data_IF_103648706517
#
_entry.id   IF_103648706517
#
_cell.length_a   1.000
_cell.length_b   1.000
_cell.length_c   1.000
_cell.angle_alpha   90.00
_cell.angle_beta   90.00
_cell.angle_gamma   90.00
#
_symmetry.space_group_name_H-M   'P 1'
#
loop_
_entity.id
_entity.type
_entity.pdbx_description
1 polymer ?
#
# COMPACT_ATOMS: atom_id res chain seq x y z
N UNK A 1 -34.29 28.11 -1.80
CA UNK A 1 -33.40 28.07 -0.87
C UNK A 1 -32.14 27.04 -1.10
N UNK A 2 -32.85 25.86 -1.29
CA UNK A 2 -32.27 24.45 -1.82
C UNK A 2 -31.42 24.41 -2.88
N UNK A 3 -31.81 24.88 -3.85
CA UNK A 3 -31.45 24.37 -5.32
C UNK A 3 -30.81 25.96 -5.43
N UNK A 4 -30.56 27.13 -4.45
CA UNK A 4 -29.37 28.10 -4.86
C UNK A 4 -28.04 27.35 -4.16
N UNK A 5 -27.96 26.86 -3.18
CA UNK A 5 -27.00 26.19 -2.11
C UNK A 5 -26.62 24.98 -3.13
N UNK A 6 -27.10 24.26 -3.89
CA UNK A 6 -26.81 23.25 -4.70
C UNK A 6 -26.22 23.72 -5.70
N UNK A 7 -26.56 24.96 -6.63
CA UNK A 7 -26.01 25.59 -7.48
C UNK A 7 -24.71 26.34 -7.07
N UNK A 8 -24.54 26.97 -6.09
CA UNK A 8 -23.23 27.41 -5.58
C UNK A 8 -22.46 26.51 -5.43
N UNK A 9 -22.30 25.16 -4.73
CA UNK A 9 -21.63 24.50 -4.81
C UNK A 9 -21.29 23.67 -6.03
N UNK A 10 -22.10 23.18 -6.98
CA UNK A 10 -21.64 22.84 -8.37
C UNK A 10 -21.02 24.23 -9.00
N UNK A 11 -21.02 25.49 -8.83
CA UNK A 11 -20.49 26.30 -9.23
C UNK A 11 -18.80 26.58 -8.60
N UNK A 12 -18.71 25.94 -7.60
CA UNK A 12 -17.78 25.61 -6.89
C UNK A 12 -16.80 24.67 -7.88
N UNK A 13 -17.43 23.54 -7.28
CA UNK A 13 -16.92 22.67 -8.01
C UNK A 13 -16.15 21.97 -9.33
N UNK A 14 -16.92 23.15 -10.32
CA UNK A 14 -16.54 23.12 -11.59
C UNK A 14 -15.57 24.69 -12.06
N UNK A 15 -15.84 25.50 -10.92
CA UNK A 15 -14.06 26.46 -11.00
C UNK A 15 -13.11 25.93 -10.81
N UNK A 16 -13.10 25.18 -9.56
CA UNK A 16 -11.80 24.21 -9.14
C UNK A 16 -11.28 23.17 -10.47
N UNK A 17 -12.31 22.38 -10.80
CA UNK A 17 -12.32 21.52 -11.80
C UNK A 17 -11.70 22.52 -13.05
N UNK A 18 -12.07 24.24 -13.55
CA UNK A 18 -11.03 24.48 -14.40
C UNK A 18 -10.63 24.80 -14.28
N UNK A 19 -9.84 25.63 -13.43
CA UNK A 19 -8.68 25.51 -12.70
C UNK A 19 -7.12 24.44 -12.77
N UNK A 20 -7.82 23.27 -12.53
CA UNK A 20 -6.96 22.13 -12.47
C UNK A 20 -6.79 21.40 -13.66
N UNK A 21 -7.79 21.94 -14.69
CA UNK A 21 -7.30 21.45 -15.58
C UNK A 21 -6.39 21.80 -16.37
N UNK A 22 -5.88 23.08 -15.85
CA UNK A 22 -4.72 23.92 -16.81
C UNK A 22 -3.56 23.12 -16.29
N UNK A 23 -3.22 22.45 -15.05
CA UNK A 23 -2.33 22.01 -14.22
C UNK A 23 -1.21 21.15 -15.05
N UNK A 24 -1.74 20.23 -16.29
CA UNK A 24 -0.94 19.14 -16.83
C UNK A 24 -0.04 20.52 -17.90
N UNK A 25 -0.50 21.57 -18.36
CA UNK A 25 0.53 21.95 -19.16
C UNK A 25 1.61 22.83 -18.37
N UNK A 26 1.31 23.05 -17.50
CA UNK A 26 2.34 23.40 -16.67
C UNK A 26 3.99 22.75 -15.82
N UNK A 27 3.52 21.18 -16.34
CA UNK A 27 4.63 19.96 -15.90
C UNK A 27 5.99 20.46 -17.53
N UNK A 28 6.54 20.71 -16.96
CA UNK A 28 7.64 21.53 -17.65
C UNK A 28 9.17 21.41 -16.94
N UNK A 29 9.99 22.03 -17.27
CA UNK A 29 11.78 21.55 -17.03
C UNK A 29 11.67 21.80 -15.44
N UNK A 30 10.74 22.86 -15.00
CA UNK A 30 11.06 22.91 -13.75
C UNK A 30 10.49 21.74 -12.75
N UNK A 31 9.48 21.17 -13.49
CA UNK A 31 8.65 20.08 -12.65
C UNK A 31 9.81 18.25 -12.68
N UNK A 32 10.38 18.57 -13.74
CA UNK A 32 11.46 17.45 -13.88
C UNK A 32 13.01 17.82 -13.25
N UNK A 33 12.60 19.28 -12.90
CA UNK A 33 14.03 19.42 -12.10
C UNK A 33 13.82 19.13 -10.63
N UNK A 34 12.76 19.48 -10.61
CA UNK A 34 12.13 19.17 -8.65
C UNK A 34 12.19 17.31 -8.83
N UNK A 35 11.22 17.02 -9.54
CA UNK A 35 11.40 15.39 -9.57
C UNK A 35 13.16 14.85 -9.18
N UNK A 36 13.84 15.43 -10.14
CA UNK A 36 14.97 15.14 -10.27
C UNK A 36 16.14 15.09 -8.55
N UNK A 37 15.77 16.45 -8.31
CA UNK A 37 16.45 17.07 -6.95
C UNK A 37 15.11 16.08 -5.71
N UNK A 38 14.55 15.74 -5.56
CA UNK A 38 13.88 14.64 -4.94
C UNK A 38 14.15 13.44 -4.68
N UNK A 39 14.45 12.93 -6.32
CA UNK A 39 15.24 11.87 -6.91
C UNK A 39 16.83 11.58 -5.96
N UNK A 40 17.61 12.51 -6.03
CA UNK A 40 19.16 12.53 -5.89
C UNK A 40 18.94 13.14 -3.92
N UNK A 41 17.66 12.73 -3.56
CA UNK A 41 17.79 13.60 -2.23
C UNK A 41 18.13 12.48 -1.46
N UNK A 42 19.47 12.46 -0.83
CA UNK A 42 19.81 11.47 0.17
C UNK A 42 19.20 11.46 1.63
N UNK A 43 19.02 13.01 2.06
CA UNK A 43 18.09 12.71 3.65
C UNK A 43 16.86 12.82 3.26
N UNK A 44 16.10 13.92 3.45
CA UNK A 44 14.11 14.02 3.69
C UNK A 44 13.88 15.24 2.98
N UNK A 45 12.73 14.66 2.07
CA UNK A 45 11.62 15.85 1.88
C UNK A 45 10.65 16.71 2.64
N UNK A 46 11.70 17.65 3.60
CA UNK A 46 11.10 18.28 4.34
C UNK A 46 10.04 19.93 3.49
N UNK A 47 8.71 19.03 3.84
CA UNK A 47 7.66 20.25 3.41
C UNK A 47 7.05 20.90 4.28
N UNK A 48 7.23 22.31 3.99
CA UNK A 48 6.82 23.60 4.76
C UNK A 48 5.84 24.29 4.12
N UNK A 49 4.98 24.99 4.72
CA UNK A 49 3.59 25.58 4.63
C UNK A 49 2.88 26.47 5.83
N UNK A 50 1.96 27.53 5.52
CA UNK A 50 1.45 28.27 6.56
C UNK A 50 -0.27 27.99 5.61
N UNK A 51 -0.93 27.70 6.90
CA UNK A 51 -2.27 27.98 6.95
C UNK A 51 -2.86 26.90 5.86
N UNK A 52 -3.97 26.99 5.12
CA UNK A 52 -4.34 26.07 4.24
C UNK A 52 -3.54 25.19 3.12
N UNK A 53 -2.16 26.22 2.72
CA UNK A 53 -1.43 25.59 2.07
C UNK A 53 -0.30 24.54 3.13
N UNK A 54 -0.18 24.70 4.24
CA UNK A 54 0.27 24.08 5.68
C UNK A 54 -0.39 22.54 5.56
N UNK A 55 -1.80 23.21 5.18
CA UNK A 55 -2.45 21.27 5.75
C UNK A 55 -2.39 20.42 4.05
N UNK A 56 -2.56 21.35 2.88
CA UNK A 56 -1.99 20.33 1.86
C UNK A 56 -0.30 19.55 1.88
N UNK A 57 0.83 20.41 2.69
CA UNK A 57 1.99 19.96 2.49
C UNK A 57 1.69 19.17 3.77
N UNK A 58 0.91 18.60 4.45
CA UNK A 58 1.22 17.55 5.51
C UNK A 58 0.31 16.38 4.34
N UNK A 59 -0.43 16.57 3.83
CA UNK A 59 -1.02 15.67 3.08
C UNK A 59 0.29 14.81 2.12
N UNK A 60 0.80 16.41 1.06
CA UNK A 60 2.03 15.95 0.49
C UNK A 60 3.13 14.94 1.12
N UNK A 61 3.40 15.26 2.52
CA UNK A 61 4.49 14.35 3.37
C UNK A 61 3.98 13.34 3.58
N UNK A 62 2.88 13.20 3.77
CA UNK A 62 2.50 11.87 3.78
C UNK A 62 2.35 11.23 2.34
N UNK A 63 2.07 11.51 1.56
CA UNK A 63 1.91 10.96 0.37
C UNK A 63 3.61 10.90 0.02
N UNK A 64 4.11 11.37 -0.28
CA UNK A 64 5.87 11.06 -0.34
C UNK A 64 6.25 9.89 0.36
N UNK A 65 6.14 9.60 1.64
CA UNK A 65 6.33 8.98 3.08
C UNK A 65 5.66 8.11 2.40
N UNK A 66 4.37 7.38 1.96
CA UNK A 66 4.32 6.44 1.84
C UNK A 66 4.18 6.11 0.17
N UNK A 67 4.77 6.17 -0.43
CA UNK A 67 5.00 6.14 -1.88
C UNK A 67 6.77 6.17 -1.60
N UNK A 68 7.31 5.72 -1.06
CA UNK A 68 9.20 5.33 -0.71
C UNK A 68 9.92 6.82 -1.12
N UNK A 69 9.78 8.11 -0.66
CA UNK A 69 10.28 9.16 -0.45
C UNK A 69 10.05 9.62 0.63
N UNK A 70 11.31 9.42 1.68
CA UNK A 70 11.16 9.65 3.24
C UNK A 70 10.88 11.46 3.32
N UNK A 71 9.45 11.65 3.86
CA UNK A 71 9.17 12.96 3.93
C UNK A 71 9.09 13.40 5.48
N UNK A 72 8.43 14.90 5.56
CA UNK A 72 8.01 15.16 6.87
C UNK A 72 7.48 16.56 6.74
N UNK A 73 5.84 17.14 7.54
CA UNK A 73 6.22 18.10 7.54
C UNK A 73 6.75 19.34 8.73
N UNK A 74 7.26 20.37 8.58
CA UNK A 74 7.40 21.52 9.53
C UNK A 74 6.79 22.49 9.08
N UNK A 75 5.98 23.36 10.40
CA UNK A 75 5.77 24.45 10.48
C UNK A 75 6.65 25.47 11.01
N UNK A 76 6.62 26.58 9.40
CA UNK A 76 7.50 27.42 9.11
C UNK A 76 7.61 28.68 10.70
N UNK A 77 6.28 28.61 11.58
CA UNK A 77 6.45 29.76 12.51
C UNK A 77 7.70 28.40 14.16
N UNK A 78 7.13 27.30 13.95
CA UNK A 78 8.10 26.13 14.88
C UNK A 78 9.40 26.10 14.19
N UNK A 79 9.77 26.20 12.63
CA UNK A 79 10.91 26.21 12.60
C UNK A 79 11.91 27.06 13.45
N UNK A 80 11.40 28.38 12.93
CA UNK A 80 11.54 29.29 13.59
C UNK A 80 12.20 29.54 15.23
N UNK A 81 11.25 28.86 15.51
CA UNK A 81 11.75 28.23 17.47
C UNK A 81 12.18 26.95 17.60
N UNK A 82 12.75 26.22 16.73
CA UNK A 82 14.12 25.24 16.91
C UNK A 82 13.38 23.86 16.01
N UNK A 83 12.42 24.03 15.09
CA UNK A 83 12.50 22.90 14.23
C UNK A 83 13.26 23.18 12.76
N UNK A 84 14.05 24.33 12.93
CA UNK A 84 15.24 24.12 11.75
C UNK A 84 16.34 23.35 12.22
N UNK A 85 16.30 22.96 13.12
CA UNK A 85 17.37 21.90 13.82
C UNK A 85 16.93 20.40 13.10
N UNK A 86 16.23 20.18 12.92
CA UNK A 86 15.64 18.66 12.33
C UNK A 86 16.11 18.92 10.52
N UNK A 87 16.48 19.70 9.88
CA UNK A 87 16.81 19.81 8.74
C UNK A 87 18.42 19.81 8.44
N UNK A 88 18.92 18.99 7.75
CA UNK A 88 20.05 18.47 7.56
C UNK A 88 20.68 19.54 6.34
N UNK A 89 21.67 19.22 5.88
CA UNK A 89 22.07 19.91 4.60
C UNK A 89 22.08 18.86 3.00
N UNK A 90 21.67 17.46 3.33
CA UNK A 90 21.62 16.36 2.42
C UNK A 90 19.71 15.81 2.09
N UNK A 91 19.10 16.85 2.74
CA UNK A 91 17.63 17.15 3.03
C UNK A 91 17.19 18.22 1.72
N UNK A 92 16.33 18.25 1.24
CA UNK A 92 15.51 19.17 0.47
C UNK A 92 14.79 19.55 0.99
N UNK A 93 14.31 20.93 0.70
CA UNK A 93 13.45 21.70 1.26
C UNK A 93 12.02 21.95 0.44
N UNK A 94 10.71 21.55 0.09
CA UNK A 94 9.71 22.39 -0.43
C UNK A 94 8.61 22.97 0.54
N UNK A 95 9.04 24.36 -0.08
CA UNK A 95 7.78 24.78 0.56
C UNK A 95 6.72 26.14 -0.35
N UNK A 96 5.89 25.63 0.12
CA UNK A 96 4.25 26.09 -0.31
C UNK A 96 3.65 27.14 0.36
N UNK A 97 3.83 28.21 -0.97
CA UNK A 97 3.32 29.36 -0.18
C UNK A 97 3.01 30.02 -1.62
N UNK A 98 1.45 30.57 -1.70
CA UNK A 98 0.62 30.90 -2.95
C UNK A 98 1.60 32.60 -3.52
N UNK A 99 1.37 33.37 -2.12
CA UNK A 99 1.73 34.46 -2.66
C UNK A 99 2.97 34.74 -2.22
N UNK A 100 3.97 33.53 -2.22
CA UNK A 100 5.45 33.11 -2.56
C UNK A 100 6.38 34.30 -1.77
N UNK A 101 5.68 35.26 -0.97
CA UNK A 101 5.88 36.28 0.43
C UNK A 101 5.63 36.31 2.03
N UNK A 102 5.58 35.06 2.28
CA UNK A 102 5.29 34.82 3.74
C UNK A 102 6.47 35.27 4.74
N UNK A 103 6.51 36.46 5.65
CA UNK A 103 7.54 36.90 6.46
C UNK A 103 8.23 35.92 7.07
N UNK A 104 7.75 34.37 7.45
CA UNK A 104 8.57 33.41 7.64
C UNK A 104 9.93 33.42 6.53
N UNK A 105 9.58 33.47 5.30
CA UNK A 105 10.45 33.31 4.35
C UNK A 105 11.95 34.17 4.53
N UNK A 106 11.88 35.58 5.19
CA UNK A 106 12.37 35.98 5.03
C UNK A 106 13.56 35.71 6.35
N UNK A 107 13.29 35.08 7.06
CA UNK A 107 14.40 34.10 8.34
C UNK A 107 15.24 32.92 7.25
N UNK A 108 13.17 31.99 7.14
CA UNK A 108 14.10 30.82 6.17
C UNK A 108 14.99 30.52 5.58
N UNK A 109 15.08 31.29 4.19
CA UNK A 109 15.44 31.57 3.11
C UNK A 109 17.26 31.47 3.34
N UNK A 110 17.63 32.81 4.06
CA UNK A 110 18.66 32.74 4.46
C UNK A 110 19.38 31.73 5.11
N UNK A 111 18.87 30.99 5.86
CA UNK A 111 19.49 29.54 6.55
C UNK A 111 19.13 28.21 6.02
N UNK A 112 18.47 28.34 4.88
CA UNK A 112 18.79 27.14 3.52
C UNK A 112 19.61 27.39 2.89
N UNK A 113 20.24 28.24 2.37
CA UNK A 113 21.24 28.78 1.82
C UNK A 113 22.61 28.84 2.88
N UNK A 114 22.44 28.66 3.92
CA UNK A 114 23.76 28.89 4.90
C UNK A 114 23.92 27.26 4.89
N UNK A 115 23.31 26.64 4.96
CA UNK A 115 23.18 24.93 5.25
C UNK A 115 23.39 23.98 3.48
N UNK A 116 23.35 25.24 2.53
CA UNK A 116 23.47 24.54 1.69
C UNK A 116 22.19 23.66 1.23
N UNK A 117 20.99 24.01 1.57
CA UNK A 117 19.86 22.77 1.50
C UNK A 117 18.95 23.26 0.14
N UNK A 118 18.79 22.61 -0.95
CA UNK A 118 18.37 22.48 -2.11
C UNK A 118 16.42 23.19 -1.90
N UNK A 119 15.95 24.18 -2.10
CA UNK A 119 14.45 24.87 -2.05
C UNK A 119 14.53 24.36 -3.08
N UNK A 120 12.83 23.96 -3.27
CA UNK A 120 12.07 23.78 -3.85
C UNK A 120 10.77 24.70 -3.48
N UNK A 121 9.69 25.63 -4.80
CA UNK A 121 9.03 26.44 -4.35
C UNK A 121 7.64 25.40 -5.31
N UNK A 122 6.83 25.92 -4.40
CA UNK A 122 5.34 25.53 -4.70
C UNK A 122 4.35 27.09 -4.61
N UNK A 123 3.97 27.61 -5.65
CA UNK A 123 3.68 28.94 -5.63
C UNK A 123 2.66 29.42 -6.97
N UNK A 124 2.21 30.37 -6.94
CA UNK A 124 1.24 30.40 -7.48
C UNK A 124 1.84 32.01 -8.23
N UNK A 125 3.08 32.53 -7.76
CA UNK A 125 3.55 33.76 -8.08
C UNK A 125 4.83 33.09 -8.94
N UNK A 126 5.64 32.52 -9.72
CA UNK A 126 6.35 32.04 -9.71
C UNK A 126 7.81 33.30 -9.39
N UNK A 127 7.53 34.66 -9.97
CA UNK A 127 8.39 35.40 -9.46
C UNK A 127 8.48 36.25 -8.30
N UNK A 128 7.89 35.56 -7.14
CA UNK A 128 7.92 35.97 -5.81
C UNK A 128 9.18 35.78 -5.59
N UNK A 129 9.60 36.74 -4.05
CA UNK A 129 10.61 36.18 -3.23
C UNK A 129 10.90 34.72 -3.03
N UNK A 130 9.94 33.87 -3.04
CA UNK A 130 9.88 32.43 -2.94
C UNK A 130 10.59 31.71 -4.21
N UNK A 131 9.68 31.95 -5.23
CA UNK A 131 10.06 31.43 -6.23
C UNK A 131 11.64 31.95 -7.08
N UNK A 132 12.30 32.93 -7.05
CA UNK A 132 13.28 33.88 -6.92
C UNK A 132 14.33 32.65 -6.21
N UNK A 133 14.35 32.24 -5.29
CA UNK A 133 15.25 31.60 -4.44
C UNK A 133 15.22 29.83 -4.59
N UNK A 134 14.35 29.30 -5.20
CA UNK A 134 14.20 27.78 -5.49
C UNK A 134 14.98 27.66 -6.91
N UNK A 135 15.27 26.36 -6.73
CA UNK A 135 16.19 25.86 -7.84
C UNK A 135 15.40 24.90 -8.64
N UNK A 136 13.71 24.74 -8.33
CA UNK A 136 12.52 24.73 -9.24
C UNK A 136 11.18 25.57 -8.73
N UNK A 137 10.15 25.63 -9.52
CA UNK A 137 9.46 26.17 -9.29
C UNK A 137 8.48 25.79 -9.78
N UNK A 138 6.78 25.03 -8.55
CA UNK A 138 6.05 24.16 -9.33
C UNK A 138 4.62 24.87 -9.28
N UNK A 139 4.50 25.57 -10.27
CA UNK A 139 3.45 26.86 -10.77
C UNK A 139 2.33 25.75 -10.61
N UNK A 140 1.36 26.80 -9.38
CA UNK A 140 0.35 26.11 -8.89
C UNK A 140 -0.69 27.58 -8.76
N UNK A 141 -0.62 28.48 -9.62
CA UNK A 141 -1.03 30.05 -10.09
C UNK A 141 -3.16 29.34 -10.00
N UNK A 142 -3.71 30.35 -10.15
CA UNK A 142 -4.73 30.62 -10.43
C UNK A 142 -5.56 31.45 -11.29
N UNK A 143 -6.57 31.40 -12.18
CA UNK A 143 -6.93 32.60 -12.38
C UNK A 143 -7.72 33.14 -11.82
N UNK A 144 -9.06 31.74 -10.93
CA UNK A 144 -9.72 32.02 -9.99
C UNK A 144 -10.15 31.32 -8.98
N UNK A 145 -10.18 32.07 -7.89
CA UNK A 145 -10.74 31.21 -6.78
C UNK A 145 -12.15 31.17 -6.55
N UNK A 146 -12.87 29.89 -6.60
CA UNK A 146 -13.93 29.45 -6.46
C UNK A 146 -14.96 30.48 -5.28
N UNK A 147 -13.81 30.85 -4.15
CA UNK A 147 -14.24 32.09 -3.12
C UNK A 147 -14.63 33.60 -4.15
N UNK A 148 -16.84 33.97 -3.96
CA UNK A 148 -17.00 35.12 -4.51
C UNK A 148 -16.14 36.10 -4.28
N UNK A 149 -15.88 36.15 -3.07
CA UNK A 149 -14.98 37.11 -2.57
C UNK A 149 -13.07 37.66 -3.04
N UNK A 150 -13.05 35.85 -2.94
CA UNK A 150 -11.43 35.80 -3.99
C UNK A 150 -10.46 36.05 -2.88
N UNK A 151 -10.78 35.70 -1.81
CA UNK A 151 -10.33 35.72 0.06
C UNK A 151 -10.02 34.57 0.15
N UNK A 152 -10.76 33.60 -0.07
CA UNK A 152 -10.28 31.96 0.77
C UNK A 152 -9.68 31.52 -0.73
N UNK A 153 -8.37 30.77 0.06
CA UNK A 153 -8.25 29.70 -0.92
C UNK A 153 -9.19 28.17 -1.11
N UNK A 154 -9.25 28.38 -2.13
CA UNK A 154 -10.15 26.87 -3.20
C UNK A 154 -9.52 26.46 -4.31
N UNK A 155 -9.41 27.09 -4.99
CA UNK A 155 -9.26 26.45 -6.55
C UNK A 155 -7.52 26.38 -6.52
N UNK A 156 -6.35 27.37 -5.28
CA UNK A 156 -5.37 27.18 -4.97
C UNK A 156 -4.66 26.25 -4.21
N UNK A 157 -5.60 25.93 -3.41
CA UNK A 157 -5.32 24.37 -2.50
C UNK A 157 -5.53 23.28 -3.37
N UNK A 158 -6.83 23.22 -4.30
CA UNK A 158 -6.74 22.10 -4.92
C UNK A 158 -5.56 21.94 -5.94
N UNK A 159 -4.70 23.25 -6.43
CA UNK A 159 -3.74 22.53 -7.58
C UNK A 159 -2.46 22.53 -6.60
N UNK A 160 -2.63 22.74 -5.38
CA UNK A 160 -1.37 22.46 -4.48
C UNK A 160 -1.55 21.23 -4.38
N UNK A 161 -2.60 20.41 -3.91
CA UNK A 161 -2.60 18.95 -3.76
C UNK A 161 -2.16 17.88 -4.82
N UNK A 162 -3.12 18.88 -6.05
CA UNK A 162 -2.65 18.28 -7.28
C UNK A 162 -1.60 17.87 -8.28
N UNK A 163 -0.94 19.08 -7.57
CA UNK A 163 0.57 19.00 -7.78
C UNK A 163 1.37 18.27 -7.44
N UNK A 164 1.32 18.25 -5.78
CA UNK A 164 2.02 17.53 -4.74
C UNK A 164 2.12 16.11 -5.66
N UNK A 165 0.48 15.31 -5.32
CA UNK A 165 0.34 14.01 -5.81
C UNK A 165 1.22 14.07 -6.96
N UNK A 166 0.94 14.56 -8.47
CA UNK A 166 1.21 14.62 -9.36
C UNK A 166 3.28 14.44 -9.13
N UNK A 167 3.96 15.35 -8.33
CA UNK A 167 5.15 15.03 -8.09
C UNK A 167 5.33 13.63 -7.18
N UNK A 168 4.63 13.43 -6.19
CA UNK A 168 4.84 12.23 -5.51
C UNK A 168 4.53 10.52 -6.52
N UNK A 169 4.06 10.63 -7.68
CA UNK A 169 3.69 9.53 -8.12
C UNK A 169 4.44 9.79 -9.06
N UNK A 170 5.02 11.05 -9.76
CA UNK A 170 6.53 11.09 -10.56
C UNK A 170 7.53 10.40 -10.13
N UNK A 171 7.36 11.09 -9.09
CA UNK A 171 9.08 9.91 -8.23
C UNK A 171 8.58 8.65 -7.72
N UNK A 172 7.48 8.17 -7.04
CA UNK A 172 7.66 6.94 -6.86
C UNK A 172 7.30 5.90 -8.13
N UNK A 173 7.01 6.17 -9.33
CA UNK A 173 7.21 5.61 -10.53
C UNK A 173 9.10 5.16 -11.06
N UNK A 174 9.26 6.75 -10.95
CA UNK A 174 10.99 6.98 -11.50
C UNK A 174 11.74 6.42 -10.51
N UNK A 175 11.42 5.79 -9.15
CA UNK A 175 12.15 4.77 -8.18
C UNK A 175 11.81 3.29 -8.10
N UNK A 176 10.59 2.91 -9.09
CA UNK A 176 10.43 1.59 -9.54
C UNK A 176 9.69 1.44 -7.70
N UNK A 177 9.37 1.83 -7.15
CA UNK A 177 8.22 1.58 -5.96
C UNK A 177 7.71 1.26 -6.46
N UNK A 178 7.16 -0.53 -5.43
CA UNK A 178 6.43 -1.50 -6.36
C UNK A 178 5.24 -1.83 -4.63
N UNK A 179 4.22 -2.58 -5.08
CA UNK A 179 3.53 -3.09 -4.16
C UNK A 179 4.10 -3.55 -3.13
N UNK A 180 4.95 -4.54 -2.98
CA UNK A 180 5.89 -4.58 -1.81
C UNK A 180 6.06 -3.72 -0.95
N UNK A 181 6.80 -2.84 -1.29
CA UNK A 181 7.56 -1.77 -0.78
C UNK A 181 6.14 -1.30 -0.14
N UNK A 182 5.11 -0.89 -0.87
CA UNK A 182 3.74 0.08 -0.31
C UNK A 182 3.30 -1.04 0.75
N UNK A 183 3.46 -2.38 0.78
CA UNK A 183 3.46 -2.79 2.11
C UNK A 183 3.90 -2.96 3.37
N UNK A 184 5.11 -3.01 2.94
CA UNK A 184 6.25 -2.78 3.86
C UNK A 184 6.14 -1.49 4.81
N UNK A 185 5.78 -0.42 4.28
CA UNK A 185 5.49 1.05 4.61
C UNK A 185 3.99 0.87 5.35
N UNK A 186 2.78 -0.10 5.22
CA UNK A 186 1.85 -0.13 5.65
C UNK A 186 1.32 -1.47 6.51
N UNK A 187 2.15 -2.04 7.03
CA UNK A 187 1.98 -3.49 7.32
C UNK A 187 0.54 -3.77 8.21
N UNK A 188 -0.74 -2.67 8.86
CA UNK A 188 -1.49 -2.98 9.81
C UNK A 188 -2.58 -2.87 8.22
N UNK A 189 -2.33 -1.92 6.97
CA UNK A 189 -3.39 -2.03 6.52
C UNK A 189 -4.08 -3.05 5.85
N UNK A 190 -5.20 -3.27 5.46
CA UNK A 190 -5.83 -4.69 4.13
C UNK A 190 -4.72 -4.82 3.32
N UNK A 191 -4.18 -3.87 2.74
CA UNK A 191 -3.24 -4.26 1.76
C UNK A 191 -2.06 -4.50 2.05
N UNK A 192 -1.52 -4.43 3.21
CA UNK A 192 -0.42 -4.77 3.65
C UNK A 192 -0.35 -6.53 4.02
N UNK A 193 -1.41 -6.46 4.94
CA UNK A 193 -1.95 -8.09 5.19
C UNK A 193 -2.28 -8.99 4.07
N UNK A 194 -2.56 -8.20 3.17
CA UNK A 194 -2.94 -8.71 1.72
C UNK A 194 -1.50 -9.25 1.01
N UNK A 195 -0.60 -8.37 0.86
CA UNK A 195 1.21 -8.68 0.02
C UNK A 195 1.75 -9.50 0.62
N UNK A 196 1.49 -8.95 1.79
CA UNK A 196 3.16 -9.75 2.85
C UNK A 196 2.70 -11.03 3.76
N UNK A 197 1.59 -11.45 3.60
CA UNK A 197 1.31 -12.76 3.85
C UNK A 197 1.80 -14.05 3.06
N UNK A 198 2.55 -15.14 3.39
CA UNK A 198 2.88 -15.74 2.54
C UNK A 198 1.77 -17.34 3.28
N UNK A 199 1.90 -18.40 2.65
CA UNK A 199 0.88 -19.40 3.46
C UNK A 199 1.39 -20.20 4.60
N UNK A 200 2.97 -19.89 4.89
CA UNK A 200 3.35 -20.41 6.08
C UNK A 200 3.21 -19.69 7.65
N UNK A 201 2.50 -18.38 7.44
CA UNK A 201 2.06 -17.49 8.26
C UNK A 201 0.71 -18.13 8.64
N UNK A 202 0.24 -18.69 8.04
CA UNK A 202 -1.50 -18.73 7.66
C UNK A 202 -1.99 -20.34 7.90
N UNK A 203 -0.77 -21.00 7.82
CA UNK A 203 -1.19 -22.69 7.59
C UNK A 203 -1.44 -22.96 8.91
N UNK A 204 -2.37 -24.08 9.59
CA UNK A 204 -2.16 -24.96 10.38
C UNK A 204 -0.80 -25.91 10.47
N UNK A 205 -0.36 -25.84 11.71
CA UNK A 205 1.31 -26.68 12.28
C UNK A 205 0.94 -27.58 13.04
N UNK A 206 1.68 -28.22 12.98
CA UNK A 206 2.21 -29.71 13.58
C UNK A 206 1.09 -30.35 14.86
N UNK A 207 -0.01 -30.59 15.85
CA UNK A 207 -0.85 -31.16 15.60
C UNK A 207 -2.00 -30.69 15.69
N UNK A 208 -2.40 -29.96 14.73
CA UNK A 208 -3.40 -29.14 13.39
C UNK A 208 -3.13 -29.33 12.15
N UNK A 209 -2.07 -30.44 12.33
CA UNK A 209 -2.19 -30.50 10.69
C UNK A 209 -2.99 -31.85 10.83
N UNK A 210 -4.06 -32.15 9.87
CA UNK A 210 -4.58 -33.55 9.60
C UNK A 210 -4.37 -34.06 8.58
N UNK A 211 -3.18 -35.48 9.25
CA UNK A 211 -2.55 -36.28 8.86
C UNK A 211 -2.72 -37.60 8.95
N UNK A 212 -2.33 -38.64 7.94
CA UNK A 212 -2.27 -40.10 8.17
C UNK A 212 -1.19 -40.94 7.33
N UNK A 213 -1.08 -41.73 7.83
CA UNK A 213 -0.04 -42.97 7.12
C UNK A 213 -1.02 -43.59 5.71
N UNK A 214 0.03 -43.63 4.40
CA UNK A 214 -0.88 -44.83 3.60
C UNK A 214 -1.50 -46.01 3.85
N UNK A 215 -0.97 -46.70 5.01
CA UNK A 215 -1.72 -47.94 5.29
C UNK A 215 -2.68 -47.38 6.44
N UNK A 216 -2.84 -46.35 6.99
CA UNK A 216 -4.01 -46.47 8.00
C UNK A 216 -5.42 -46.63 7.36
N UNK A 217 -6.45 -47.03 8.20
CA UNK A 217 -7.49 -47.28 7.72
C UNK A 217 -8.73 -46.10 7.29
N UNK A 218 -9.53 -46.07 6.14
CA UNK A 218 -10.44 -45.31 6.45
C UNK A 218 -11.33 -44.56 7.55
N UNK A 219 -11.64 -45.53 8.33
CA UNK A 219 -11.78 -44.97 9.61
C UNK A 219 -10.97 -44.13 10.74
N UNK A 220 -9.69 -44.56 10.12
CA UNK A 220 -8.77 -43.16 11.39
C UNK A 220 -8.37 -42.11 10.24
N UNK A 221 -8.33 -42.10 9.19
CA UNK A 221 -8.62 -41.05 8.18
C UNK A 221 -9.98 -39.92 8.90
N UNK A 222 -11.43 -40.96 8.94
CA UNK A 222 -12.78 -40.15 9.12
C UNK A 222 -12.54 -39.72 10.51
N UNK A 223 -11.87 -40.40 11.47
CA UNK A 223 -11.73 -39.87 12.99
C UNK A 223 -10.56 -38.85 12.88
N UNK A 224 -9.66 -38.55 12.02
CA UNK A 224 -8.55 -37.03 11.60
C UNK A 224 -9.12 -36.28 11.28
N UNK A 225 -10.04 -36.13 10.32
CA UNK A 225 -10.93 -35.61 9.34
C UNK A 225 -12.17 -34.74 10.54
N UNK A 226 -12.26 -35.33 11.61
CA UNK A 226 -13.48 -35.01 12.35
C UNK A 226 -12.84 -33.92 13.75
N UNK A 227 -11.43 -34.28 13.99
CA UNK A 227 -10.79 -33.81 15.00
C UNK A 227 -10.21 -32.73 14.39
N UNK A 228 -9.59 -32.58 13.73
CA UNK A 228 -9.46 -31.03 13.22
C UNK A 228 -10.73 -30.18 12.32
N UNK A 229 -11.45 -30.57 12.08
CA UNK A 229 -12.51 -30.08 11.29
C UNK A 229 -12.19 -29.11 10.08
N UNK A 230 -10.88 -29.34 9.28
CA UNK A 230 -10.40 -28.71 8.45
C UNK A 230 -11.02 -28.72 7.16
N UNK A 231 -11.71 -29.85 6.78
CA UNK A 231 -11.89 -30.06 5.33
C UNK A 231 -11.16 -31.61 4.67
N UNK A 232 -10.45 -31.88 5.27
CA UNK A 232 -9.47 -32.95 4.67
C UNK A 232 -8.51 -33.42 5.01
N UNK A 233 -7.79 -34.48 5.06
CA UNK A 233 -6.75 -35.31 5.66
C UNK A 233 -5.88 -35.53 4.56
N UNK A 234 -4.56 -35.19 4.96
CA UNK A 234 -3.33 -34.97 3.73
C UNK A 234 -2.86 -36.95 4.10
N UNK A 235 -2.83 -37.53 2.96
CA UNK A 235 -2.19 -38.83 3.23
C UNK A 235 -0.52 -38.95 3.10
N UNK A 236 0.20 -39.35 3.58
CA UNK A 236 1.31 -39.20 3.31
C UNK A 236 2.13 -40.51 3.99
N UNK A 237 3.53 -40.04 2.66
CA UNK A 237 4.11 -41.78 2.94
C UNK A 237 5.16 -41.44 4.25
N UNK A 238 5.93 -42.61 4.33
CA UNK A 238 7.37 -43.04 5.10
C UNK A 238 8.14 -41.44 5.46
N UNK A 239 8.22 -40.80 3.75
CA UNK A 239 9.38 -39.63 4.20
C UNK A 239 8.21 -38.67 4.58
N UNK A 240 6.72 -38.73 4.77
CA UNK A 240 6.15 -36.87 5.22
C UNK A 240 5.97 -36.63 4.00
N UNK A 241 6.06 -37.42 2.40
CA UNK A 241 5.52 -36.38 1.31
C UNK A 241 3.92 -36.71 1.08
N UNK A 242 3.41 -35.88 0.65
CA UNK A 242 1.57 -35.65 0.85
C UNK A 242 2.10 -36.48 -0.99
N UNK A 243 1.15 -37.89 -0.93
CA UNK A 243 0.45 -38.90 -1.75
C UNK A 243 -0.58 -38.67 -2.10
N UNK A 244 -1.62 -37.99 -1.25
CA UNK A 244 -2.85 -37.96 -1.94
C UNK A 244 -3.63 -36.84 -0.50
N UNK A 245 -5.14 -36.84 -0.51
CA UNK A 245 -5.76 -36.23 0.20
C UNK A 245 -7.16 -37.16 0.83
N UNK A 246 -7.84 -36.84 1.72
CA UNK A 246 -9.26 -37.94 2.20
C UNK A 246 -9.86 -36.59 2.39
N UNK A 247 -11.29 -36.58 2.23
CA UNK A 247 -12.36 -35.84 2.32
C UNK A 247 -13.21 -36.54 2.75
N UNK A 248 -14.62 -35.96 3.06
CA UNK A 248 -15.99 -36.22 3.09
C UNK A 248 -16.73 -36.97 1.95
N UNK A 249 -16.15 -35.98 0.69
CA UNK A 249 -16.57 -36.77 -0.86
C UNK A 249 -16.15 -37.65 -0.72
N UNK A 250 -14.47 -37.80 -0.53
CA UNK A 250 -14.33 -38.97 -0.77
C UNK A 250 -14.66 -40.42 0.19
N UNK A 251 -14.87 -40.85 1.09
CA UNK A 251 -15.63 -41.12 2.39
C UNK A 251 -16.85 -41.41 1.49
N UNK A 252 -17.77 -40.41 1.31
CA UNK A 252 -18.75 -40.73 0.53
C UNK A 252 -19.25 -41.37 -0.67
N UNK A 253 -18.41 -41.40 -1.75
CA UNK A 253 -17.83 -42.00 -2.71
C UNK A 253 -17.81 -43.56 -2.45
N UNK A 254 -16.63 -43.87 -1.52
CA UNK A 254 -16.28 -45.10 -0.82
C UNK A 254 -17.44 -45.73 -0.80
N UNK A 255 -18.03 -45.01 0.60
CA UNK A 255 -19.14 -46.21 1.00
C UNK A 255 -20.07 -46.86 0.02
N UNK A 256 -20.59 -45.38 -1.21
CA UNK A 256 -21.74 -45.67 -1.90
C UNK A 256 -20.67 -47.03 -2.89
N UNK A 257 -19.68 -47.10 -2.98
CA UNK A 257 -19.07 -48.33 -3.87
C UNK A 257 -19.21 -49.13 -3.06
N UNK A 258 -19.38 -49.37 -2.17
CA UNK A 258 -19.77 -50.43 -1.41
C UNK A 258 -18.22 -51.15 -0.15
N UNK A 259 -17.39 -49.70 -0.07
CA UNK A 259 -16.26 -50.14 0.51
C UNK A 259 -16.28 -50.26 2.15
N UNK A 260 -15.24 -50.51 2.34
CA UNK A 260 -15.32 -51.03 3.77
C UNK A 260 -14.74 -50.07 4.87
N UNK A 261 -14.83 -49.70 6.26
CA UNK A 261 -14.06 -49.01 6.54
C UNK A 261 -12.86 -49.05 7.30
N UNK A 262 -12.22 -50.39 7.36
CA UNK A 262 -11.25 -51.55 7.94
C UNK A 262 -10.24 -51.35 6.28
N UNK A 263 -10.91 -51.08 5.55
CA UNK A 263 -9.95 -50.75 4.11
C UNK A 263 -8.62 -49.81 4.32
N UNK A 264 -7.23 -50.21 3.71
CA UNK A 264 -6.21 -48.94 3.70
C UNK A 264 -6.73 -47.72 3.14
N UNK A 265 -6.66 -46.79 3.17
CA UNK A 265 -6.80 -45.19 3.28
C UNK A 265 -6.65 -44.99 1.70
N UNK A 266 -5.14 -45.67 1.34
CA UNK A 266 -4.65 -45.40 0.29
C UNK A 266 -5.55 -45.90 -1.13
N UNK A 267 -6.57 -46.53 -0.93
CA UNK A 267 -7.28 -47.00 -2.04
C UNK A 267 -9.22 -46.08 -2.27
N UNK A 268 -9.16 -45.33 -1.18
CA UNK A 268 -9.99 -44.32 -1.24
C UNK A 268 -9.67 -42.90 -1.07
N UNK A 269 -8.63 -42.40 -1.25
CA UNK A 269 -7.97 -41.63 -1.37
C UNK A 269 -8.03 -40.56 -2.80
N UNK A 270 -8.60 -39.48 -2.68
CA UNK A 270 -7.61 -38.21 -4.17
C UNK A 270 -6.24 -38.68 -4.31
N UNK A 271 -5.33 -39.49 -5.22
CA UNK A 271 -3.88 -39.52 -5.75
C UNK A 271 -3.78 -38.20 -5.78
N UNK A 272 -2.31 -37.49 -5.73
CA UNK A 272 -1.73 -36.59 -6.59
C UNK A 272 -2.73 -35.12 -6.30
N UNK A 273 -3.31 -34.85 -5.12
CA UNK A 273 -4.09 -33.80 -5.01
C UNK A 273 -3.34 -32.42 -5.22
N UNK A 274 -4.38 -31.70 -4.84
CA UNK A 274 -3.64 -30.30 -4.93
C UNK A 274 -3.31 -30.09 -3.59
N UNK A 275 -1.69 -29.56 -3.55
CA UNK A 275 -0.89 -29.06 -2.79
C UNK A 275 -0.52 -27.64 -2.34
N UNK A 276 -0.06 -26.50 -1.96
CA UNK A 276 0.63 -25.12 -1.89
C UNK A 276 1.51 -25.01 -0.94
N UNK A 277 2.32 -24.11 -1.37
CA UNK A 277 3.80 -24.04 -1.21
C UNK A 277 4.09 -23.14 0.04
N UNK A 278 4.68 -23.51 1.34
CA UNK A 278 4.79 -22.70 2.87
C UNK A 278 5.14 -21.70 1.96
N UNK A 279 6.47 -21.81 0.83
CA UNK A 279 6.57 -19.87 1.08
C UNK A 279 5.64 -19.09 -0.35
N UNK A 280 4.66 -19.92 -0.52
CA UNK A 280 3.65 -18.59 -1.28
C UNK A 280 3.34 -18.00 -0.99
N UNK A 281 2.93 -16.62 -1.85
CA UNK A 281 1.98 -15.55 -1.16
C UNK A 281 0.53 -16.21 -1.00
N UNK A 282 0.14 -15.56 0.21
CA UNK A 282 -1.20 -16.35 0.86
C UNK A 282 -2.39 -15.61 -0.53
N UNK A 283 -2.21 -14.72 -1.33
CA UNK A 283 -3.54 -14.64 -2.12
C UNK A 283 -3.16 -15.53 -3.40
N UNK A 284 -2.07 -15.50 -3.84
CA UNK A 284 -1.92 -16.78 -4.89
C UNK A 284 -2.24 -17.77 -4.43
N UNK A 285 -1.93 -18.65 -3.18
CA UNK A 285 -2.27 -19.47 -2.75
C UNK A 285 -4.10 -19.49 -2.72
N UNK A 286 -4.51 -18.81 -2.31
CA UNK A 286 -6.49 -18.43 -2.20
C UNK A 286 -6.82 -18.76 -3.50
N UNK A 287 -6.42 -18.47 -4.71
CA UNK A 287 -6.84 -18.22 -6.22
C UNK A 287 -7.03 -19.52 -7.02
N UNK A 288 -5.76 -20.40 -5.90
CA UNK A 288 -6.06 -21.66 -6.41
C UNK A 288 -6.45 -22.69 -6.26
N UNK A 289 -6.55 -22.27 -4.83
CA UNK A 289 -7.98 -23.02 -4.24
C UNK A 289 -9.44 -22.64 -5.14
N UNK A 290 -10.06 -21.56 -5.10
CA UNK A 290 -10.87 -20.85 -5.56
C UNK A 290 -10.95 -21.40 -6.78
N UNK A 291 -9.37 -21.14 -8.27
CA UNK A 291 -9.71 -22.18 -9.37
C UNK A 291 -9.54 -23.47 -9.35
N UNK A 292 -10.17 -24.28 -8.56
CA UNK A 292 -9.51 -25.73 -8.55
C UNK A 292 -11.50 -26.09 -7.71
N UNK A 293 -11.76 -25.16 -7.04
CA UNK A 293 -13.21 -25.56 -6.47
C UNK A 293 -12.98 -25.65 -4.94
N UNK A 294 -11.81 -26.12 -4.63
CA UNK A 294 -11.61 -27.11 -3.12
C UNK A 294 -11.38 -26.00 -2.23
N UNK A 295 -11.79 -26.13 -0.88
CA UNK A 295 -11.54 -25.53 0.61
C UNK A 295 -10.66 -25.68 1.16
N UNK A 296 -9.90 -26.35 0.92
CA UNK A 296 -8.65 -26.49 1.70
C UNK A 296 -7.14 -27.24 1.12
N UNK A 297 -6.13 -27.58 1.22
CA UNK A 297 -5.04 -28.17 1.00
C UNK A 297 -3.99 -28.14 1.83
N UNK A 298 -3.01 -29.66 1.41
CA UNK A 298 -1.94 -29.39 2.58
C UNK A 298 -0.83 -28.53 1.94
N UNK A 299 -0.24 -28.10 2.81
CA UNK A 299 0.58 -27.29 2.72
C UNK A 299 2.68 -27.86 2.75
N UNK A 300 2.99 -28.12 1.47
CA UNK A 300 4.28 -28.28 1.55
C UNK A 300 5.35 -27.58 1.66
N UNK A 301 6.58 -27.77 2.17
CA UNK A 301 7.80 -27.42 1.59
C UNK A 301 8.58 -27.69 0.19
N UNK A 302 9.77 -27.00 -0.31
CA UNK A 302 10.34 -27.26 -1.38
C UNK A 302 10.70 -28.14 -2.10
N UNK A 303 10.75 -29.70 -0.99
CA UNK A 303 10.70 -30.63 -1.09
C UNK A 303 9.52 -31.77 -1.24
N UNK A 304 8.44 -31.12 -1.25
CA UNK A 304 7.82 -32.08 -1.28
C UNK A 304 6.98 -31.95 0.12
N UNK A 305 7.93 -32.05 1.07
CA UNK A 305 7.35 -32.50 2.42
C UNK A 305 6.05 -31.62 3.64
N UNK A 306 5.26 -32.54 3.69
CA UNK A 306 3.93 -31.66 4.62
C UNK A 306 4.88 -30.89 5.71
N UNK A 307 4.74 -29.57 5.64
CA UNK A 307 4.81 -28.37 6.63
C UNK A 307 3.77 -27.81 7.36
N UNK A 308 2.26 -28.13 6.74
CA UNK A 308 1.10 -27.45 7.60
C UNK A 308 -0.43 -27.85 6.39
N UNK A 309 -0.85 -27.23 7.49
CA UNK A 309 -2.44 -27.33 5.88
C UNK A 309 -3.02 -26.40 5.99
N UNK A 310 -3.75 -25.93 5.20
CA UNK A 310 -5.04 -24.43 5.41
C UNK A 310 -6.49 -24.32 4.20
N UNK A 311 -7.18 -23.88 5.11
CA UNK A 311 -8.30 -23.56 4.36
C UNK A 311 -8.53 -22.10 3.93
N UNK A 312 -9.87 -21.96 3.38
CA UNK A 312 -10.58 -20.75 3.02
C UNK A 312 -10.97 -19.77 4.50
N UNK A 313 -11.00 -20.42 5.38
CA UNK A 313 -11.43 -19.78 6.93
C UNK A 313 -9.64 -18.90 7.16
N UNK A 314 -8.80 -19.66 7.50
CA UNK A 314 -7.62 -18.74 7.48
C UNK A 314 -7.19 -17.82 6.71
N UNK A 315 -7.41 -17.88 5.32
CA UNK A 315 -7.13 -16.85 4.69
C UNK A 315 -8.59 -15.49 4.62
N UNK A 316 -9.63 -15.41 5.37
CA UNK A 316 -10.33 -14.84 5.71
C UNK A 316 -10.04 -14.45 7.02
N UNK A 317 -9.94 -15.11 7.72
CA UNK A 317 -9.42 -14.22 9.25
C UNK A 317 -8.12 -13.64 9.11
N UNK A 318 -7.39 -14.04 8.52
CA UNK A 318 -6.22 -13.06 7.94
C UNK A 318 -6.27 -11.62 7.33
N UNK A 319 -7.83 -11.33 6.97
CA UNK A 319 -8.30 -10.14 6.21
C UNK A 319 -8.01 -10.84 4.32
N UNK A 320 -7.65 -11.58 3.87
CA UNK A 320 -7.46 -12.16 2.74
C UNK A 320 -9.04 -12.29 2.27
N UNK A 321 -9.56 -11.29 1.78
CA UNK A 321 -10.93 -11.14 1.08
C UNK A 321 -11.11 -11.62 -0.48
#
# INVERSE_FOLDING_TARGET
MSEALLNAGRQTLMLELQEASRLPERLGDDFVRAANIILHCEGKVVVSGIGKSGHIGKKIAATLASTGTPAFFVHPAEALHGDLGMIESRDVMLFISYSGGAKELDLIIPRLEDKSIALLAMTGKPTSPLGLAAKAVLDISVEREACPMHLAPTSSTVNTLMMGDALAMAVMQARGFNEEDFARSHPAGALGARLLNKVHHLMRRDDAIPQVALTASVMDAMLELSRTGLGLVAVCDAQQQVQGVFTDGDLRRWLVGGGALTTPVNEAMTTGGTTLQAQSRAIDAKEILMKRKITAAPVVDENGKLTGAINLQDFYQAGII
#
